data_IF_720120492400
#
_entry.id   IF_720120492400
#
_cell.length_a   1.000
_cell.length_b   1.000
_cell.length_c   1.000
_cell.angle_alpha   90.00
_cell.angle_beta   90.00
_cell.angle_gamma   90.00
#
_symmetry.space_group_name_H-M   'P 1'
#
loop_
_entity.id
_entity.type
_entity.pdbx_description
1 polymer ?
#
# COMPACT_ATOMS: atom_id res chain seq x y z
N UNK A 1 -16.18 44.45 -0.19
CA UNK A 1 -16.98 45.98 -0.61
C UNK A 1 -18.75 45.28 -0.52
N UNK A 2 -19.14 45.73 -0.13
CA UNK A 2 -20.97 45.64 0.01
C UNK A 2 -21.49 46.34 0.83
N UNK A 3 -22.56 47.48 0.84
CA UNK A 3 -22.66 48.40 2.16
C UNK A 3 -24.14 48.76 2.79
N UNK A 4 -24.41 49.37 3.58
CA UNK A 4 -25.69 49.68 4.44
C UNK A 4 -26.80 48.91 4.69
N UNK A 5 -26.74 48.81 6.10
CA UNK A 5 -28.11 49.49 6.86
C UNK A 5 -28.25 50.91 8.05
N UNK A 6 -28.44 51.95 7.69
CA UNK A 6 -28.65 53.41 8.50
C UNK A 6 -28.60 52.84 10.16
N UNK A 7 -28.14 54.05 10.33
CA UNK A 7 -28.16 54.25 11.91
C UNK A 7 -29.00 55.55 12.20
N UNK A 8 -30.13 55.66 12.61
CA UNK A 8 -30.56 57.19 12.95
C UNK A 8 -30.36 57.26 14.33
N UNK A 9 -30.12 58.61 14.25
CA UNK A 9 -29.51 59.20 15.72
C UNK A 9 -31.00 59.79 15.53
N UNK A 10 -31.58 60.09 16.83
CA UNK A 10 -32.59 61.01 17.42
C UNK A 10 -32.02 62.80 17.33
N UNK A 11 -32.21 63.79 16.95
CA UNK A 11 -32.25 65.40 17.33
C UNK A 11 -32.90 65.39 18.35
N UNK A 12 -32.37 65.83 19.54
CA UNK A 12 -32.32 66.81 20.88
C UNK A 12 -32.84 68.01 20.39
N UNK A 13 -34.08 68.48 20.77
CA UNK A 13 -34.63 70.15 19.81
C UNK A 13 -34.26 70.40 21.95
N UNK A 14 -33.56 71.44 22.20
CA UNK A 14 -33.60 72.06 23.76
C UNK A 14 -34.81 73.46 23.19
N UNK A 15 -35.61 73.44 23.84
CA UNK A 15 -36.53 74.58 23.87
C UNK A 15 -36.27 75.03 25.06
N UNK A 16 -35.57 76.43 24.90
CA UNK A 16 -35.94 77.27 26.40
C UNK A 16 -36.80 77.87 26.05
N UNK A 17 -37.39 78.77 27.65
CA UNK A 17 -38.64 80.21 27.38
C UNK A 17 -37.98 81.08 28.54
N UNK A 18 -37.51 82.21 28.11
CA UNK A 18 -37.05 83.17 29.26
C UNK A 18 -37.63 84.55 29.01
N UNK A 19 -38.71 84.41 29.70
CA UNK A 19 -39.74 85.72 29.69
C UNK A 19 -40.73 85.78 30.51
N UNK A 20 -39.93 87.47 31.50
CA UNK A 20 -40.59 88.23 32.47
C UNK A 20 -41.54 88.22 33.31
N UNK A 21 -41.40 88.21 34.68
CA UNK A 21 -42.24 88.75 35.73
C UNK A 21 -43.10 89.24 35.73
N UNK A 22 -44.29 89.57 36.03
CA UNK A 22 -44.16 90.70 37.52
C UNK A 22 -44.66 90.20 38.66
N UNK A 23 -44.09 90.73 39.71
CA UNK A 23 -44.17 90.79 41.04
C UNK A 23 -44.97 91.48 41.70
N UNK A 24 -45.89 91.14 42.44
CA UNK A 24 -46.09 92.16 43.44
C UNK A 24 -46.12 91.26 45.01
N UNK A 25 -44.95 91.97 45.61
CA UNK A 25 -44.56 91.21 47.21
C UNK A 25 -45.90 91.20 47.72
N UNK A 26 -45.69 90.06 48.72
CA UNK A 26 -46.21 90.09 50.23
C UNK A 26 -45.65 88.63 50.99
N UNK A 27 -45.21 89.15 52.46
CA UNK A 27 -43.94 88.14 53.07
C UNK A 27 -45.30 86.67 53.40
N UNK A 28 -44.47 86.07 52.95
CA UNK A 28 -44.66 84.90 54.10
C UNK A 28 -44.14 83.33 53.98
N UNK A 29 -42.84 83.45 55.65
CA UNK A 29 -42.19 82.23 55.40
C UNK A 29 -43.26 81.94 55.65
N UNK A 30 -44.40 80.58 54.76
CA UNK A 30 -44.93 79.76 55.44
C UNK A 30 -44.29 78.52 55.41
N UNK A 31 -44.03 77.81 56.83
CA UNK A 31 -43.21 76.87 57.25
C UNK A 31 -44.17 75.51 56.06
N UNK A 32 -43.02 74.95 55.15
CA UNK A 32 -43.40 73.97 54.78
C UNK A 32 -43.73 72.91 55.43
N UNK A 33 -44.73 72.75 56.02
CA UNK A 33 -45.10 71.90 56.99
C UNK A 33 -45.34 70.81 55.98
N UNK A 34 -44.40 69.87 56.27
CA UNK A 34 -44.38 68.38 55.88
C UNK A 34 -45.85 67.57 56.59
N UNK A 35 -46.94 67.76 55.93
CA UNK A 35 -48.07 67.22 56.93
C UNK A 35 -47.57 65.49 56.93
N UNK A 36 -47.91 65.04 57.70
CA UNK A 36 -47.55 64.12 57.77
C UNK A 36 -48.98 62.88 57.12
N UNK A 37 -48.10 62.11 55.79
CA UNK A 37 -48.58 61.34 54.81
C UNK A 37 -49.73 60.76 55.63
N UNK A 38 -51.56 61.20 54.83
CA UNK A 38 -52.51 59.81 55.37
C UNK A 38 -51.95 58.65 55.19
N UNK A 39 -52.52 57.59 56.25
CA UNK A 39 -52.40 56.23 56.33
C UNK A 39 -52.42 55.84 54.85
N UNK A 40 -53.88 56.13 54.36
CA UNK A 40 -54.00 55.38 52.71
C UNK A 40 -53.08 55.82 51.83
N UNK A 41 -51.85 56.80 51.52
CA UNK A 41 -51.14 56.94 51.17
C UNK A 41 -50.07 56.55 50.81
N UNK A 42 -49.65 55.73 52.88
CA UNK A 42 -48.51 55.09 52.68
C UNK A 42 -48.56 53.48 51.99
N UNK A 43 -50.16 53.01 52.54
CA UNK A 43 -50.68 51.91 52.27
C UNK A 43 -50.47 52.35 50.20
N UNK A 44 -50.72 53.01 49.92
CA UNK A 44 -50.95 52.89 48.29
C UNK A 44 -49.42 53.04 47.51
N UNK A 45 -47.94 53.67 48.38
CA UNK A 45 -46.70 53.83 48.16
C UNK A 45 -45.95 52.28 48.66
N UNK A 46 -46.88 51.51 49.44
CA UNK A 46 -46.21 50.11 50.09
C UNK A 46 -46.39 49.15 48.54
N UNK A 47 -47.92 49.03 48.53
CA UNK A 47 -48.35 48.73 47.30
C UNK A 47 -47.12 49.15 45.97
N UNK A 48 -47.33 50.24 45.44
CA UNK A 48 -46.17 50.44 44.72
C UNK A 48 -44.77 50.19 44.71
N UNK A 49 -44.40 49.97 45.69
CA UNK A 49 -43.00 49.61 46.07
C UNK A 49 -43.07 48.10 46.06
N UNK A 50 -44.19 47.94 46.12
CA UNK A 50 -43.74 45.95 46.53
C UNK A 50 -44.06 45.60 44.52
N UNK A 51 -44.92 46.24 44.34
CA UNK A 51 -44.89 45.76 42.73
C UNK A 51 -43.57 45.82 41.89
N UNK A 52 -43.18 47.51 42.12
CA UNK A 52 -41.67 47.52 41.37
C UNK A 52 -40.75 46.71 41.37
N UNK A 53 -40.83 46.10 42.89
CA UNK A 53 -39.99 45.08 43.60
C UNK A 53 -40.00 43.78 42.86
N UNK A 54 -41.20 43.30 42.69
CA UNK A 54 -41.47 41.95 42.56
C UNK A 54 -41.25 42.30 40.68
N UNK A 55 -41.65 43.47 40.11
CA UNK A 55 -41.33 43.41 38.45
C UNK A 55 -39.69 43.21 38.03
N UNK A 56 -38.82 43.90 39.41
CA UNK A 56 -37.55 44.17 38.72
C UNK A 56 -36.84 42.25 39.11
N UNK A 57 -37.83 41.77 40.33
CA UNK A 57 -36.76 40.28 40.51
C UNK A 57 -37.46 39.90 39.35
N UNK A 58 -38.50 39.35 38.60
CA UNK A 58 -39.14 38.83 37.96
C UNK A 58 -38.00 39.01 35.95
N UNK A 59 -37.85 40.53 36.06
CA UNK A 59 -36.98 40.68 35.00
C UNK A 59 -35.58 40.35 35.39
N UNK A 60 -34.93 40.39 36.63
CA UNK A 60 -33.87 39.85 37.11
C UNK A 60 -33.90 38.44 36.78
N UNK A 61 -34.76 37.35 37.15
CA UNK A 61 -34.38 36.26 36.82
C UNK A 61 -34.81 35.49 35.33
N UNK A 62 -35.49 36.54 34.47
CA UNK A 62 -35.33 36.33 33.03
C UNK A 62 -34.29 36.57 32.64
N UNK A 63 -33.55 37.68 32.87
CA UNK A 63 -32.15 37.92 32.05
C UNK A 63 -31.42 36.94 32.67
N UNK A 64 -31.18 36.37 33.93
CA UNK A 64 -30.32 35.11 34.36
C UNK A 64 -30.54 33.77 33.49
N UNK A 65 -31.87 33.47 33.60
CA UNK A 65 -32.22 32.35 32.29
C UNK A 65 -31.65 32.94 31.43
N UNK A 66 -32.03 33.69 30.43
CA UNK A 66 -31.55 33.79 29.31
C UNK A 66 -29.75 33.51 29.15
N UNK A 67 -29.18 34.00 30.15
CA UNK A 67 -27.97 34.13 30.34
C UNK A 67 -27.08 32.72 30.05
N UNK A 68 -28.48 32.04 30.87
CA UNK A 68 -27.63 30.77 31.32
C UNK A 68 -27.80 29.80 30.14
N UNK A 69 -28.98 29.70 29.35
CA UNK A 69 -29.70 29.49 28.35
C UNK A 69 -28.31 29.44 27.34
N UNK A 70 -27.93 30.38 26.99
CA UNK A 70 -26.99 31.13 26.28
C UNK A 70 -25.83 30.42 26.24
N UNK A 71 -25.51 30.31 27.69
CA UNK A 71 -24.20 29.47 27.96
C UNK A 71 -24.18 28.00 27.35
N UNK A 72 -25.59 27.58 27.95
CA UNK A 72 -25.68 26.05 27.91
C UNK A 72 -25.13 25.64 26.49
N UNK A 73 -26.42 26.68 25.71
CA UNK A 73 -25.88 26.51 23.90
C UNK A 73 -25.16 26.64 23.19
N UNK A 74 -23.76 27.46 24.05
CA UNK A 74 -22.45 27.33 23.62
C UNK A 74 -21.88 26.29 23.92
N UNK A 75 -21.74 25.92 25.11
CA UNK A 75 -21.29 24.78 25.74
C UNK A 75 -21.87 23.42 25.05
N UNK A 76 -22.73 23.01 24.48
CA UNK A 76 -23.18 21.92 24.02
C UNK A 76 -22.85 21.68 22.73
N UNK A 77 -22.63 23.28 21.92
CA UNK A 77 -22.40 23.11 20.32
C UNK A 77 -20.66 23.33 20.70
N UNK A 78 -19.88 23.39 21.32
CA UNK A 78 -18.46 23.14 21.59
C UNK A 78 -18.11 21.45 22.12
N UNK A 79 -19.01 21.17 22.79
CA UNK A 79 -18.98 19.81 23.20
C UNK A 79 -19.44 19.01 21.98
N UNK A 80 -20.51 19.23 21.32
CA UNK A 80 -20.54 18.97 19.97
C UNK A 80 -19.75 18.61 18.91
N UNK A 81 -18.93 19.70 18.60
CA UNK A 81 -17.65 20.43 17.89
C UNK A 81 -16.83 19.02 17.98
N UNK A 82 -16.20 18.98 19.50
CA UNK A 82 -15.29 18.39 19.85
C UNK A 82 -15.32 17.26 19.94
N UNK A 83 -16.58 16.15 19.50
CA UNK A 83 -17.11 15.26 19.35
C UNK A 83 -16.96 14.74 17.66
N UNK A 84 -17.54 15.71 17.36
CA UNK A 84 -17.53 15.28 15.98
C UNK A 84 -15.93 15.44 15.41
N UNK A 85 -15.01 16.26 15.62
CA UNK A 85 -13.80 16.54 15.39
C UNK A 85 -12.90 15.00 15.66
N UNK A 86 -12.69 14.05 17.21
CA UNK A 86 -12.70 13.12 17.60
C UNK A 86 -12.96 12.33 16.57
N UNK A 87 -14.51 12.14 16.57
CA UNK A 87 -15.32 11.23 15.54
C UNK A 87 -14.19 11.13 14.12
N UNK A 88 -14.08 12.13 13.45
CA UNK A 88 -13.67 12.29 12.43
C UNK A 88 -12.02 12.12 12.39
N UNK A 89 -11.42 12.00 13.64
CA UNK A 89 -9.84 11.25 13.55
C UNK A 89 -10.34 9.90 13.73
N UNK A 90 -10.95 9.19 14.39
CA UNK A 90 -10.89 7.83 14.08
C UNK A 90 -11.22 7.37 13.11
N UNK A 91 -12.02 7.71 11.96
CA UNK A 91 -12.45 7.40 11.03
C UNK A 91 -11.23 7.74 9.54
N UNK A 92 -10.19 8.71 10.26
CA UNK A 92 -9.62 9.10 9.39
C UNK A 92 -8.14 7.75 10.07
N UNK A 93 -8.14 7.25 10.88
CA UNK A 93 -6.87 6.31 11.33
C UNK A 93 -7.89 5.09 11.26
N UNK A 94 -8.68 4.54 11.16
CA UNK A 94 -9.35 3.33 11.01
C UNK A 94 -9.46 3.02 9.19
N UNK A 95 -10.04 3.83 8.43
CA UNK A 95 -9.39 4.04 6.97
C UNK A 95 -8.03 3.90 6.47
N UNK A 96 -6.88 4.20 7.38
CA UNK A 96 -5.05 4.33 7.13
C UNK A 96 -4.76 2.83 7.86
N UNK A 97 -5.73 2.30 8.75
CA UNK A 97 -5.71 0.71 9.54
C UNK A 97 -6.08 0.09 8.03
N UNK A 98 -6.90 0.17 7.54
CA UNK A 98 -7.33 -0.27 6.01
C UNK A 98 -6.35 -0.48 5.07
N UNK A 99 -6.14 1.06 4.61
CA UNK A 99 -5.28 1.03 3.58
C UNK A 99 -3.93 -0.36 4.21
N UNK A 100 -3.51 0.11 5.16
CA UNK A 100 -2.36 -0.71 5.75
C UNK A 100 -2.92 -2.47 5.35
N UNK A 101 -3.64 -2.67 5.80
CA UNK A 101 -4.33 -4.14 5.64
C UNK A 101 -4.07 -4.98 4.42
N UNK A 102 -4.95 -3.86 3.35
CA UNK A 102 -4.94 -3.84 2.09
C UNK A 102 -3.86 -4.14 1.13
N UNK A 103 -2.58 -3.23 1.35
CA UNK A 103 -1.09 -3.08 0.84
C UNK A 103 -0.38 -4.70 1.22
N UNK A 104 -0.82 -4.62 2.76
CA UNK A 104 -0.10 -6.28 3.24
C UNK A 104 -0.46 -7.43 2.72
N UNK A 105 -1.96 -7.06 2.50
CA UNK A 105 -2.69 -8.19 1.41
C UNK A 105 -2.27 -8.67 0.50
N UNK A 106 -2.01 -7.78 0.01
CA UNK A 106 -1.76 -7.29 -1.86
C UNK A 106 0.04 -8.38 -1.98
N UNK A 107 1.02 -7.33 -0.47
CA UNK A 107 1.98 -7.95 -0.99
C UNK A 107 2.34 -9.39 -0.61
N UNK A 108 1.49 -9.88 0.43
CA UNK A 108 0.95 -11.28 0.92
C UNK A 108 0.72 -12.13 -0.45
N UNK A 109 -0.04 -12.07 -0.80
CA UNK A 109 -0.72 -12.81 -2.33
C UNK A 109 0.46 -12.72 -3.42
N UNK A 110 1.42 -11.41 -3.46
CA UNK A 110 2.59 -11.47 -4.60
C UNK A 110 3.78 -12.47 -4.22
N UNK A 111 4.10 -11.94 -2.73
CA UNK A 111 5.38 -13.09 -2.21
C UNK A 111 4.77 -14.98 -2.24
N UNK A 112 3.50 -15.02 -2.02
CA UNK A 112 3.09 -16.40 -2.70
C UNK A 112 3.29 -16.87 -3.73
N UNK A 113 2.71 -15.76 -4.98
CA UNK A 113 3.16 -15.88 -5.81
C UNK A 113 4.38 -16.27 -7.01
N UNK A 114 4.93 -15.23 -5.67
CA UNK A 114 6.69 -15.47 -6.15
C UNK A 114 7.03 -16.77 -5.67
N UNK A 115 6.70 -17.63 -4.31
CA UNK A 115 6.97 -18.58 -4.08
C UNK A 115 6.63 -19.90 -5.32
N UNK A 116 5.18 -19.64 -5.82
CA UNK A 116 4.96 -20.63 -6.31
C UNK A 116 6.07 -20.92 -8.18
N UNK A 117 6.13 -19.33 -8.71
CA UNK A 117 7.25 -19.38 -9.68
C UNK A 117 8.34 -19.99 -9.50
N UNK A 118 8.89 -19.87 -8.62
CA UNK A 118 10.11 -20.25 -8.28
C UNK A 118 10.19 -21.54 -7.55
N UNK A 119 8.99 -22.27 -7.34
CA UNK A 119 8.80 -23.90 -7.05
C UNK A 119 9.05 -24.50 -8.35
N UNK A 120 7.93 -23.66 -9.50
CA UNK A 120 7.88 -24.29 -10.61
C UNK A 120 9.29 -24.09 -11.35
N UNK A 121 9.82 -23.55 -11.46
CA UNK A 121 11.48 -23.05 -12.13
C UNK A 121 12.27 -24.19 -11.31
N UNK A 122 12.66 -24.49 -10.17
CA UNK A 122 12.98 -25.44 -9.28
C UNK A 122 13.46 -26.81 -10.07
N UNK A 123 11.72 -26.89 -10.64
CA UNK A 123 11.27 -28.43 -10.94
C UNK A 123 11.50 -28.45 -12.43
N UNK A 124 11.46 -27.89 -13.33
CA UNK A 124 11.70 -27.09 -14.63
C UNK A 124 13.15 -27.40 -14.58
N UNK A 125 14.34 -26.36 -14.04
CA UNK A 125 15.42 -26.74 -13.91
C UNK A 125 16.01 -28.50 -13.69
N UNK A 126 15.50 -29.24 -12.67
CA UNK A 126 15.78 -30.64 -12.01
C UNK A 126 15.28 -31.56 -13.36
N UNK A 127 14.04 -31.42 -13.64
CA UNK A 127 13.66 -31.71 -15.12
C UNK A 127 15.10 -32.02 -16.72
N UNK A 128 15.05 -30.49 -16.31
CA UNK A 128 16.03 -30.44 -17.36
C UNK A 128 17.78 -31.58 -16.92
N UNK A 129 17.91 -30.86 -15.57
CA UNK A 129 19.07 -31.45 -15.43
C UNK A 129 19.01 -33.19 -15.56
N UNK A 130 18.39 -33.42 -15.42
CA UNK A 130 17.73 -35.24 -15.27
C UNK A 130 17.80 -35.23 -17.08
N UNK A 131 16.94 -34.53 -17.74
CA UNK A 131 17.26 -34.98 -19.31
C UNK A 131 18.54 -34.87 -19.94
N UNK A 132 19.40 -33.65 -19.47
CA UNK A 132 20.81 -34.14 -19.87
C UNK A 132 21.33 -35.26 -19.29
N UNK A 133 20.88 -35.54 -18.25
CA UNK A 133 22.08 -36.68 -17.39
C UNK A 133 21.98 -38.11 -18.24
N UNK A 134 20.40 -38.07 -18.45
CA UNK A 134 19.97 -38.77 -19.60
C UNK A 134 20.34 -38.92 -20.65
N UNK A 135 20.67 -38.02 -21.53
CA UNK A 135 21.32 -37.89 -22.59
C UNK A 135 22.76 -38.23 -23.03
N UNK A 136 23.61 -37.74 -21.85
CA UNK A 136 24.82 -38.07 -21.17
C UNK A 136 24.95 -39.74 -21.48
N UNK A 137 24.34 -40.25 -20.54
CA UNK A 137 24.36 -41.60 -20.46
C UNK A 137 23.60 -42.44 -21.61
N UNK A 138 23.41 -42.35 -22.42
CA UNK A 138 22.96 -42.59 -23.57
C UNK A 138 24.25 -43.03 -24.31
N UNK A 139 24.56 -41.53 -24.32
CA UNK A 139 25.73 -41.08 -25.35
C UNK A 139 26.67 -42.16 -25.19
N UNK A 140 27.05 -42.25 -23.36
CA UNK A 140 28.17 -43.04 -22.84
C UNK A 140 27.72 -44.46 -23.39
N UNK A 141 26.46 -45.25 -23.14
CA UNK A 141 26.57 -46.57 -23.99
C UNK A 141 26.42 -46.99 -25.47
N UNK A 142 25.73 -45.65 -26.22
CA UNK A 142 26.11 -45.69 -28.08
C UNK A 142 27.68 -45.88 -28.16
N UNK A 143 28.17 -45.11 -27.30
CA UNK A 143 29.90 -45.46 -27.38
C UNK A 143 30.54 -46.97 -27.12
N UNK A 144 30.03 -47.27 -25.96
CA UNK A 144 30.51 -48.70 -25.59
C UNK A 144 29.97 -49.87 -26.74
N UNK A 145 29.05 -49.68 -27.10
CA UNK A 145 28.36 -50.23 -27.84
C UNK A 145 28.82 -50.29 -29.26
N UNK A 146 29.25 -49.08 -29.60
CA UNK A 146 30.45 -48.78 -30.98
C UNK A 146 31.59 -49.60 -30.57
N UNK A 147 32.35 -49.62 -29.34
CA UNK A 147 33.34 -50.12 -29.50
C UNK A 147 33.47 -51.53 -29.43
N UNK A 148 32.39 -52.21 -28.61
CA UNK A 148 32.06 -53.75 -28.36
C UNK A 148 31.95 -54.22 -30.05
N UNK A 149 30.92 -53.33 -31.27
CA UNK A 149 31.00 -54.05 -31.81
C UNK A 149 32.33 -54.10 -32.88
N UNK A 150 32.78 -52.77 -33.19
CA UNK A 150 34.82 -52.58 -33.24
C UNK A 150 35.31 -53.78 -33.05
N UNK A 151 35.33 -54.20 -31.91
CA UNK A 151 36.19 -55.41 -31.32
C UNK A 151 35.86 -56.55 -31.65
N UNK A 152 34.49 -57.05 -31.98
CA UNK A 152 33.82 -57.72 -32.44
C UNK A 152 34.13 -57.89 -33.92
N UNK A 153 34.19 -57.11 -35.01
CA UNK A 153 34.60 -57.15 -36.09
C UNK A 153 36.23 -57.66 -36.24
N UNK A 154 37.01 -56.65 -35.57
CA UNK A 154 38.53 -56.95 -35.46
C UNK A 154 38.54 -58.50 -35.24
N UNK A 155 38.32 -59.55 -33.92
CA UNK A 155 38.19 -60.36 -33.20
C UNK A 155 38.28 -61.47 -34.84
N UNK A 156 36.69 -61.47 -35.56
CA UNK A 156 36.26 -62.06 -36.80
C UNK A 156 37.27 -62.04 -37.80
N UNK A 157 37.64 -60.68 -37.82
CA UNK A 157 38.96 -60.19 -39.10
C UNK A 157 40.11 -61.75 -38.68
N UNK A 158 40.54 -61.02 -37.78
CA UNK A 158 41.77 -61.96 -36.87
C UNK A 158 41.66 -63.44 -36.91
N UNK A 159 40.43 -63.86 -36.91
CA UNK A 159 40.31 -65.15 -36.63
C UNK A 159 40.21 -65.75 -38.46
N UNK A 160 39.31 -64.85 -39.20
CA UNK A 160 39.82 -64.87 -40.81
C UNK A 160 41.12 -65.35 -41.73
N UNK A 161 41.99 -64.40 -41.05
CA UNK A 161 43.29 -63.63 -42.00
C UNK A 161 43.97 -65.12 -40.93
N UNK A 162 43.73 -65.67 -40.22
CA UNK A 162 44.92 -66.42 -39.55
C UNK A 162 44.75 -67.95 -39.94
N UNK A 163 43.56 -68.41 -40.81
CA UNK A 163 43.14 -69.45 -41.79
C UNK A 163 43.26 -69.45 -43.14
N UNK A 164 43.54 -68.04 -43.34
CA UNK A 164 43.81 -67.94 -44.97
C UNK A 164 45.80 -67.53 -44.91
N UNK A 165 46.49 -66.99 -43.67
CA UNK A 165 47.39 -66.77 -43.49
C UNK A 165 48.03 -65.52 -44.40
N UNK A 166 47.00 -65.21 -44.40
CA UNK A 166 47.15 -63.68 -45.11
C UNK A 166 47.21 -62.05 -44.79
N UNK A 167 48.14 -61.33 -44.96
CA UNK A 167 48.68 -60.20 -44.43
C UNK A 167 47.77 -59.24 -45.46
N UNK A 168 46.89 -58.28 -45.25
CA UNK A 168 46.16 -57.28 -45.77
C UNK A 168 46.81 -56.28 -46.09
N UNK A 169 46.71 -55.00 -47.01
CA UNK A 169 47.78 -53.61 -46.89
C UNK A 169 46.91 -52.62 -46.00
N UNK A 170 47.46 -51.98 -45.11
CA UNK A 170 46.70 -51.19 -44.09
C UNK A 170 45.85 -50.49 -44.29
N UNK A 171 44.48 -50.38 -43.93
CA UNK A 171 43.50 -49.66 -43.77
C UNK A 171 43.66 -47.97 -44.19
N UNK A 172 44.83 -47.56 -43.55
CA UNK A 172 45.29 -46.07 -43.52
C UNK A 172 46.77 -45.73 -43.87
N UNK A 173 47.15 -45.09 -44.66
CA UNK A 173 48.60 -44.75 -45.04
C UNK A 173 49.06 -44.00 -43.65
N UNK A 174 48.42 -44.30 -42.48
CA UNK A 174 49.16 -43.23 -41.44
C UNK A 174 49.36 -44.67 -40.38
N UNK A 175 49.19 -46.26 -41.12
CA UNK A 175 49.38 -47.62 -40.60
C UNK A 175 50.70 -48.01 -41.04
N UNK A 176 51.26 -48.69 -40.59
CA UNK A 176 52.61 -49.64 -40.93
C UNK A 176 51.74 -51.16 -40.85
N UNK A 177 51.08 -51.78 -40.55
CA UNK A 177 50.31 -52.98 -40.72
C UNK A 177 48.53 -52.73 -40.42
N UNK A 178 47.90 -53.34 -41.33
CA UNK A 178 46.32 -53.58 -40.92
C UNK A 178 45.93 -53.40 -39.74
N UNK A 179 46.83 -53.93 -38.70
CA UNK A 179 46.22 -53.42 -37.45
C UNK A 179 46.45 -52.52 -36.66
N UNK A 180 47.13 -51.72 -37.06
CA UNK A 180 47.85 -50.62 -36.47
C UNK A 180 47.02 -49.57 -37.08
N UNK A 181 46.03 -49.56 -37.57
CA UNK A 181 44.88 -49.02 -37.77
C UNK A 181 44.28 -48.78 -36.94
N UNK A 182 43.69 -47.78 -36.37
CA UNK A 182 42.52 -47.62 -35.00
C UNK A 182 42.26 -45.97 -34.68
N UNK A 183 41.26 -46.03 -34.71
CA UNK A 183 40.26 -44.48 -34.32
C UNK A 183 41.06 -43.81 -33.31
N UNK A 184 41.42 -44.41 -32.12
CA UNK A 184 42.16 -43.63 -30.94
C UNK A 184 43.68 -43.62 -31.14
N UNK A 185 44.60 -44.00 -31.90
CA UNK A 185 46.29 -43.58 -32.42
C UNK A 185 46.02 -43.61 -33.74
N UNK A 186 45.07 -43.21 -35.15
CA UNK A 186 45.86 -42.88 -36.31
C UNK A 186 45.58 -41.34 -35.86
N UNK A 187 46.41 -40.66 -36.64
CA UNK A 187 47.18 -39.32 -36.84
C UNK A 187 45.76 -38.64 -36.82
N UNK A 188 45.73 -37.06 -36.70
CA UNK A 188 44.86 -36.46 -36.22
C UNK A 188 44.09 -36.06 -37.71
N UNK A 189 44.65 -36.36 -38.89
CA UNK A 189 44.19 -36.06 -40.41
C UNK A 189 43.80 -37.37 -40.88
N UNK A 190 43.92 -38.36 -40.49
CA UNK A 190 43.16 -39.53 -40.65
C UNK A 190 42.08 -39.76 -40.91
N UNK A 191 41.33 -40.05 -41.78
CA UNK A 191 40.01 -40.85 -42.23
C UNK A 191 39.24 -41.59 -40.87
N UNK A 192 40.18 -42.31 -39.90
CA UNK A 192 39.51 -42.96 -38.67
C UNK A 192 39.69 -42.40 -37.32
N UNK A 193 40.49 -41.20 -37.60
CA UNK A 193 40.76 -40.80 -36.23
C UNK A 193 40.01 -40.22 -35.66
N UNK A 194 39.45 -40.62 -34.39
CA UNK A 194 38.06 -40.18 -33.32
C UNK A 194 36.91 -40.70 -34.23
N UNK A 195 36.90 -41.46 -35.44
CA UNK A 195 35.88 -41.85 -35.96
C UNK A 195 35.55 -43.41 -35.91
N UNK A 196 35.38 -44.12 -35.09
CA UNK A 196 35.16 -45.78 -35.31
C UNK A 196 33.99 -46.06 -36.09
N UNK A 197 32.95 -45.05 -36.67
CA UNK A 197 32.13 -45.78 -37.46
C UNK A 197 32.41 -45.59 -38.93
N UNK A 198 33.00 -44.90 -39.28
CA UNK A 198 34.31 -44.94 -40.64
C UNK A 198 35.28 -45.98 -40.79
N UNK A 199 35.92 -46.59 -39.13
CA UNK A 199 36.85 -47.69 -39.03
C UNK A 199 35.95 -48.96 -38.84
N UNK A 200 34.92 -49.11 -38.14
CA UNK A 200 33.98 -50.25 -38.36
C UNK A 200 33.61 -50.74 -40.09
N UNK A 201 33.06 -49.39 -40.80
CA UNK A 201 32.47 -49.97 -41.93
C UNK A 201 33.41 -50.34 -42.49
N UNK A 202 34.94 -49.94 -42.59
CA UNK A 202 36.29 -50.14 -43.53
C UNK A 202 36.55 -51.98 -43.18
N UNK A 203 36.35 -52.15 -41.87
CA UNK A 203 36.59 -53.53 -40.94
C UNK A 203 35.45 -54.17 -41.79
N UNK A 204 34.13 -54.20 -41.77
CA UNK A 204 33.31 -54.80 -41.87
C UNK A 204 33.44 -54.82 -43.70
N UNK A 205 33.50 -54.56 -44.12
CA UNK A 205 33.54 -54.46 -45.85
C UNK A 205 35.08 -55.70 -45.67
N UNK A 206 36.24 -55.46 -45.10
CA UNK A 206 37.44 -56.27 -45.39
C UNK A 206 37.11 -57.50 -44.82
N UNK A 207 35.98 -58.06 -44.18
CA UNK A 207 35.53 -58.74 -43.55
C UNK A 207 34.65 -59.80 -44.64
N UNK A 208 33.48 -58.34 -44.94
CA UNK A 208 32.95 -59.77 -45.96
C UNK A 208 33.68 -59.86 -47.35
N UNK A 209 34.80 -59.35 -47.68
CA UNK A 209 35.34 -59.61 -49.24
C UNK A 209 36.05 -60.89 -48.50
#
# INVERSE_FOLDING_TARGET
ECPLVQQKMVRQTLWDPDESHPDPGSKSRVPQVLWPLTDQEKVRKQRQSQFLMHRRQEMNSEREHVKEKRKLRKHLQRTASMKAEKEKLRLEEERRLERIQQLSEVKRKLEERELLIQARLKLEEEEEERAVQLQRSKIKEEEKDTRRYVEALRAQMKERLSLLKLEPPPLCCCASSFWDSHPDTCANNCVFHNNPKAYAKALHSAVMC
#
